data_IF_392086603099
#
_entry.id   IF_392086603099
#
_cell.length_a   1.000
_cell.length_b   1.000
_cell.length_c   1.000
_cell.angle_alpha   90.00
_cell.angle_beta   90.00
_cell.angle_gamma   90.00
#
_symmetry.space_group_name_H-M   'P 1'
#
loop_
_entity.id
_entity.type
_entity.pdbx_description
1 polymer ?
#
# COMPACT_ATOMS: atom_id res chain seq x y z
N UNK A 1 21.34 -1.35 3.23
CA UNK A 1 22.39 -0.29 3.75
C UNK A 1 21.50 -0.13 5.75
N UNK A 2 22.61 -0.34 6.35
CA UNK A 2 22.09 -0.38 8.02
C UNK A 2 21.68 1.37 8.08
N UNK A 3 21.05 1.58 8.93
CA UNK A 3 20.72 3.39 9.48
C UNK A 3 21.97 3.91 10.04
N UNK A 4 23.09 2.75 10.63
CA UNK A 4 24.54 3.68 10.77
C UNK A 4 25.40 3.54 9.21
N UNK A 5 25.16 2.63 8.09
CA UNK A 5 25.63 2.60 7.19
C UNK A 5 25.18 3.97 5.95
N UNK A 6 24.00 4.58 6.34
CA UNK A 6 23.34 5.48 5.65
C UNK A 6 24.38 6.93 6.07
N UNK A 7 24.13 6.72 7.65
CA UNK A 7 25.05 7.84 8.18
C UNK A 7 26.61 8.06 7.22
N UNK A 8 27.09 6.92 7.55
CA UNK A 8 28.46 6.59 6.53
C UNK A 8 28.76 7.12 5.32
N UNK A 9 27.48 6.49 4.50
CA UNK A 9 27.64 6.62 2.90
C UNK A 9 27.16 8.07 2.89
N UNK A 10 26.41 9.46 3.20
CA UNK A 10 26.07 10.46 3.63
C UNK A 10 27.79 10.84 3.70
N UNK A 11 28.29 10.65 5.00
CA UNK A 11 29.95 10.99 4.92
C UNK A 11 30.94 11.25 4.00
N UNK A 12 30.53 9.88 3.16
CA UNK A 12 31.56 9.18 2.03
C UNK A 12 31.57 10.59 0.91
N UNK A 13 29.78 10.34 0.91
CA UNK A 13 28.97 11.01 -0.41
C UNK A 13 29.71 12.97 -0.38
N UNK A 14 29.64 13.02 0.87
CA UNK A 14 29.94 15.02 1.02
C UNK A 14 31.44 14.72 0.54
N UNK A 15 32.52 13.99 1.11
CA UNK A 15 34.01 13.96 1.06
C UNK A 15 34.27 14.19 -0.34
N UNK A 16 33.39 13.21 -1.27
CA UNK A 16 33.51 13.12 -2.25
C UNK A 16 33.23 13.70 -3.07
N UNK A 17 32.44 14.56 -2.73
CA UNK A 17 31.39 15.84 -3.48
C UNK A 17 32.64 17.15 -3.03
N UNK A 18 33.22 16.72 -2.06
CA UNK A 18 34.65 18.14 -1.53
C UNK A 18 35.03 17.95 -2.98
N UNK A 19 35.91 16.68 -3.35
CA UNK A 19 36.95 16.49 -4.40
C UNK A 19 36.75 16.11 -5.50
N UNK A 20 35.32 15.55 -5.89
CA UNK A 20 35.52 15.49 -7.08
C UNK A 20 33.62 16.41 -7.30
N UNK A 21 33.00 17.31 -8.16
CA UNK A 21 31.93 17.29 -7.89
C UNK A 21 31.21 16.54 -9.36
N UNK A 22 30.70 15.59 -9.31
CA UNK A 22 29.90 14.85 -10.61
C UNK A 22 28.60 14.30 -10.14
N UNK A 23 28.04 14.32 -11.29
CA UNK A 23 26.52 13.79 -11.06
C UNK A 23 26.24 12.44 -10.30
N UNK A 24 26.82 11.42 -10.53
CA UNK A 24 27.18 10.31 -9.70
C UNK A 24 27.00 10.34 -8.22
N UNK A 25 28.41 11.07 -8.06
CA UNK A 25 28.90 11.62 -6.36
C UNK A 25 27.03 12.10 -5.93
N UNK A 26 26.53 13.33 -6.35
CA UNK A 26 25.50 13.42 -5.91
C UNK A 26 24.18 12.66 -5.66
N UNK A 27 24.26 12.05 -7.24
CA UNK A 27 23.07 10.81 -6.63
C UNK A 27 23.10 10.01 -5.32
N UNK A 28 24.46 9.73 -5.19
CA UNK A 28 24.39 8.48 -3.82
C UNK A 28 24.37 9.48 -2.60
N UNK A 29 24.69 11.04 -2.51
CA UNK A 29 24.36 11.99 -1.61
C UNK A 29 23.22 11.60 -1.38
N UNK A 30 22.19 12.46 -2.28
CA UNK A 30 20.67 12.17 -2.21
C UNK A 30 20.15 11.15 -1.87
N UNK A 31 20.48 9.97 -2.42
CA UNK A 31 19.85 8.98 -1.96
C UNK A 31 20.24 8.47 -0.35
N UNK A 32 21.39 8.48 -0.04
CA UNK A 32 21.40 8.29 1.53
C UNK A 32 20.90 9.73 2.13
N UNK A 33 20.44 10.68 1.84
CA UNK A 33 19.78 11.86 2.50
C UNK A 33 18.07 11.34 2.50
N UNK A 34 17.64 11.16 1.10
CA UNK A 34 16.09 10.69 0.92
C UNK A 34 15.90 9.54 2.42
N UNK A 35 17.34 8.53 1.74
CA UNK A 35 16.86 7.05 2.81
C UNK A 35 17.09 7.81 4.68
N UNK A 36 17.35 8.63 5.07
CA UNK A 36 17.52 9.47 6.08
C UNK A 36 16.25 10.46 6.22
N UNK A 37 15.59 10.38 5.63
CA UNK A 37 14.46 11.63 5.87
C UNK A 37 14.39 13.11 5.65
N UNK A 38 16.07 13.68 5.50
CA UNK A 38 15.95 14.40 4.50
C UNK A 38 16.20 15.31 3.51
N UNK A 39 14.75 15.18 2.89
CA UNK A 39 14.32 15.50 1.78
C UNK A 39 14.58 16.73 1.17
N UNK A 40 14.72 17.80 2.14
CA UNK A 40 15.34 19.01 1.64
C UNK A 40 16.43 19.19 1.29
N UNK A 41 17.04 18.41 2.00
CA UNK A 41 18.87 18.77 1.99
C UNK A 41 19.08 17.55 0.71
N UNK A 42 18.25 16.48 0.18
CA UNK A 42 18.29 15.99 -0.84
C UNK A 42 17.99 16.62 -2.43
N UNK A 43 16.94 17.81 -1.96
CA UNK A 43 16.14 18.75 -3.03
C UNK A 43 17.75 19.74 -3.20
N UNK A 44 18.30 20.06 -2.30
CA UNK A 44 18.85 21.23 -2.44
C UNK A 44 20.29 20.43 -3.09
N UNK A 45 21.09 19.15 -2.86
CA UNK A 45 21.95 18.82 -3.50
C UNK A 45 21.93 18.41 -5.05
N UNK A 46 20.63 18.25 -5.67
CA UNK A 46 19.78 18.15 -6.75
C UNK A 46 19.75 19.27 -7.25
N UNK A 47 19.53 20.61 -6.60
CA UNK A 47 19.22 21.96 -7.20
C UNK A 47 20.10 22.60 -7.98
N UNK A 48 21.53 22.21 -7.46
CA UNK A 48 23.06 22.45 -8.13
C UNK A 48 23.43 22.53 -9.31
N UNK A 49 22.91 21.04 -9.56
CA UNK A 49 23.21 20.41 -10.95
C UNK A 49 22.26 21.31 -12.36
N UNK A 50 23.54 21.77 -12.98
CA UNK A 50 22.65 22.23 -14.63
C UNK A 50 22.38 21.23 -15.52
N UNK A 51 21.28 21.32 -15.46
CA UNK A 51 20.48 20.22 -16.59
C UNK A 51 20.25 20.83 -17.56
N UNK A 52 20.81 21.81 -18.12
CA UNK A 52 20.66 22.36 -19.16
C UNK A 52 21.96 21.72 -20.45
N UNK A 53 23.33 21.11 -19.45
CA UNK A 53 24.46 20.49 -19.60
C UNK A 53 24.12 19.32 -19.83
N UNK A 54 23.39 18.44 -19.38
CA UNK A 54 23.08 17.02 -19.18
C UNK A 54 22.86 16.53 -20.65
N UNK A 55 23.18 15.64 -20.90
CA UNK A 55 22.42 14.61 -22.00
C UNK A 55 21.51 14.02 -21.51
N UNK A 56 20.56 12.81 -22.34
CA UNK A 56 19.41 12.32 -22.29
C UNK A 56 19.38 11.26 -21.10
N UNK A 57 20.65 10.59 -21.47
CA UNK A 57 20.60 9.23 -20.11
C UNK A 57 20.99 10.29 -18.49
N UNK A 58 21.87 11.39 -18.41
CA UNK A 58 21.97 11.68 -17.45
C UNK A 58 20.98 13.07 -16.65
N UNK A 59 20.76 13.55 -17.34
CA UNK A 59 19.12 14.19 -17.30
C UNK A 59 18.08 13.13 -16.43
N UNK A 60 17.60 11.92 -17.08
CA UNK A 60 16.64 11.11 -16.52
C UNK A 60 17.65 10.66 -14.95
N UNK A 61 19.26 10.16 -15.20
CA UNK A 61 19.49 10.01 -13.85
C UNK A 61 19.11 10.88 -12.38
N UNK A 62 18.97 12.08 -13.20
CA UNK A 62 19.15 13.51 -12.24
C UNK A 62 17.64 13.44 -12.20
N UNK A 63 16.83 13.19 -12.88
CA UNK A 63 14.83 13.52 -12.97
C UNK A 63 14.45 12.74 -11.81
N UNK A 64 14.26 11.40 -12.61
CA UNK A 64 14.19 10.15 -11.66
C UNK A 64 13.84 11.15 -9.93
N UNK A 65 15.42 10.62 -9.21
CA UNK A 65 15.44 11.01 -7.83
C UNK A 65 14.62 12.46 -7.50
N UNK A 66 15.18 13.02 -8.53
CA UNK A 66 14.44 14.51 -7.96
C UNK A 66 13.19 14.60 -8.21
N UNK A 67 12.19 14.26 -8.51
CA UNK A 67 10.78 14.25 -9.02
C UNK A 67 10.30 13.07 -8.05
N UNK A 68 10.71 11.99 -7.33
CA UNK A 68 10.84 10.98 -6.15
C UNK A 68 10.51 12.18 -5.15
N UNK A 69 11.65 12.64 -4.97
CA UNK A 69 11.78 13.15 -3.53
C UNK A 69 10.87 14.37 -3.68
N UNK A 70 10.73 15.26 -4.72
CA UNK A 70 8.83 15.70 -4.84
C UNK A 70 8.08 15.66 -4.68
N UNK A 71 8.15 14.18 -4.66
CA UNK A 71 6.58 14.08 -4.60
C UNK A 71 6.21 13.11 -3.00
N UNK A 72 7.21 12.59 -2.79
CA UNK A 72 7.34 11.63 -1.29
C UNK A 72 7.42 12.56 -0.12
N UNK A 73 8.82 13.35 -0.28
CA UNK A 73 9.48 13.75 0.55
C UNK A 73 9.04 15.43 0.76
N UNK A 74 8.98 15.95 0.21
CA UNK A 74 8.44 17.31 -0.04
C UNK A 74 6.99 17.87 -0.18
N UNK A 75 6.29 16.29 0.09
CA UNK A 75 4.86 16.39 0.02
C UNK A 75 4.11 17.91 -1.00
N UNK A 76 4.53 17.36 -2.60
CA UNK A 76 4.64 18.10 -3.85
C UNK A 76 4.09 17.40 -4.86
N UNK A 77 3.46 16.35 -4.77
CA UNK A 77 2.66 15.13 -6.08
C UNK A 77 2.45 16.06 -7.28
N UNK A 78 1.70 17.18 -7.48
CA UNK A 78 1.42 17.61 -8.64
C UNK A 78 2.34 18.41 -9.22
N UNK A 79 3.34 19.25 -8.57
CA UNK A 79 4.50 19.60 -8.70
C UNK A 79 5.49 18.67 -9.45
N UNK A 80 5.48 17.41 -9.16
CA UNK A 80 6.80 16.18 -9.21
C UNK A 80 5.91 15.85 -10.24
N UNK A 81 4.76 16.19 -10.44
CA UNK A 81 4.27 15.13 -12.26
C UNK A 81 4.59 16.46 -12.91
N UNK A 82 4.11 17.37 -12.83
CA UNK A 82 4.22 18.18 -13.46
C UNK A 82 5.97 18.44 -14.34
N UNK A 83 6.94 18.46 -13.17
CA UNK A 83 8.29 18.42 -13.29
C UNK A 83 8.42 16.87 -14.17
N UNK A 84 8.04 15.92 -14.31
CA UNK A 84 8.54 14.83 -14.65
C UNK A 84 7.70 15.01 -16.20
N UNK A 85 6.57 15.05 -16.33
CA UNK A 85 5.48 15.62 -17.75
C UNK A 85 7.13 16.32 -18.79
N UNK A 86 7.44 17.65 -18.27
CA UNK A 86 8.37 18.58 -18.78
C UNK A 86 9.17 18.00 -19.25
N UNK A 87 10.24 17.30 -18.52
CA UNK A 87 11.10 16.46 -18.64
C UNK A 87 10.85 15.31 -19.99
N UNK A 88 9.97 14.99 -20.36
CA UNK A 88 9.46 13.71 -20.99
C UNK A 88 9.49 14.50 -21.90
N UNK A 89 9.04 15.18 -22.16
CA UNK A 89 8.96 16.52 -23.19
C UNK A 89 9.91 16.60 -24.25
N UNK A 90 11.20 17.10 -23.46
CA UNK A 90 12.63 17.19 -23.72
C UNK A 90 13.31 15.95 -24.50
N UNK A 91 13.02 14.66 -23.95
CA UNK A 91 13.93 13.40 -23.60
C UNK A 91 13.25 13.53 -25.41
N UNK A 92 14.16 12.97 -26.19
CA UNK A 92 14.09 12.51 -27.31
C UNK A 92 13.92 10.92 -27.60
N UNK A 93 15.21 9.98 -26.69
CA UNK A 93 15.59 8.58 -27.11
C UNK A 93 13.72 8.20 -26.29
N UNK A 94 13.96 6.91 -27.38
CA UNK A 94 12.18 6.25 -26.89
C UNK A 94 12.35 5.40 -25.21
N UNK A 95 13.86 4.94 -25.27
CA UNK A 95 13.47 3.69 -24.20
C UNK A 95 13.38 4.81 -22.83
N UNK A 96 14.30 5.69 -22.71
CA UNK A 96 14.67 6.72 -22.25
C UNK A 96 13.24 7.85 -21.37
N UNK A 97 12.36 7.22 -22.58
CA UNK A 97 11.05 7.95 -22.07
C UNK A 97 9.89 6.90 -21.31
N UNK A 98 10.02 5.78 -21.77
CA UNK A 98 9.79 4.41 -20.98
C UNK A 98 9.70 4.53 -19.16
N UNK A 99 10.79 4.86 -18.75
CA UNK A 99 11.11 4.98 -17.50
C UNK A 99 10.60 5.92 -16.78
N UNK A 100 10.65 7.58 -17.40
CA UNK A 100 10.17 8.35 -16.84
C UNK A 100 8.06 8.27 -16.96
N UNK A 101 7.84 7.20 -17.94
CA UNK A 101 6.54 7.36 -17.84
C UNK A 101 5.76 6.14 -16.98
N UNK A 102 6.69 4.90 -16.33
CA UNK A 102 6.92 3.99 -15.58
C UNK A 102 7.05 4.84 -14.41
N UNK A 103 7.63 5.81 -13.80
CA UNK A 103 7.64 6.80 -12.78
C UNK A 103 6.39 7.56 -12.28
N UNK A 104 6.06 7.85 -13.75
CA UNK A 104 4.13 8.48 -13.56
C UNK A 104 3.20 7.76 -13.35
N UNK A 105 3.53 6.21 -13.49
CA UNK A 105 2.62 5.35 -13.55
C UNK A 105 2.39 5.23 -11.90
N UNK A 106 3.45 5.10 -11.51
CA UNK A 106 3.49 4.86 -9.71
C UNK A 106 3.23 6.24 -8.74
N UNK A 107 3.75 7.29 -10.08
CA UNK A 107 2.71 8.98 -9.13
C UNK A 107 1.46 8.22 -8.99
N UNK A 108 0.58 8.06 -10.47
CA UNK A 108 -0.81 8.05 -11.09
C UNK A 108 -0.96 7.33 -9.68
N UNK A 109 -0.13 5.77 -9.59
CA UNK A 109 -1.16 5.01 -8.53
C UNK A 109 -1.23 5.49 -6.84
N UNK A 110 -0.15 6.06 -6.49
CA UNK A 110 -0.07 6.40 -5.49
C UNK A 110 -0.96 7.71 -5.11
N UNK A 111 -1.66 8.50 -6.21
CA UNK A 111 -2.39 9.62 -6.12
C UNK A 111 -3.90 8.69 -6.04
N UNK A 112 -4.05 7.68 -6.35
CA UNK A 112 -5.47 6.88 -6.20
C UNK A 112 -6.27 6.87 -7.54
N UNK A 113 -5.51 6.29 -8.97
CA UNK A 113 -5.95 6.39 -10.35
C UNK A 113 -5.60 5.15 -10.47
N UNK A 114 -5.94 3.89 -9.50
CA UNK A 114 -4.99 2.90 -10.29
C UNK A 114 -5.16 2.18 -11.78
N UNK A 115 -6.31 2.28 -12.36
CA UNK A 115 -6.88 2.48 -13.43
C UNK A 115 -5.80 2.85 -14.64
N UNK A 116 -5.89 3.98 -14.43
CA UNK A 116 -5.17 5.05 -15.06
C UNK A 116 -3.15 4.41 -15.23
N UNK A 117 -2.80 4.22 -13.85
CA UNK A 117 -1.58 3.67 -13.48
C UNK A 117 -1.47 2.29 -14.31
N UNK A 118 -2.70 1.23 -14.70
CA UNK A 118 -2.35 0.29 -15.17
C UNK A 118 -2.52 0.56 -17.03
N UNK A 119 -2.84 1.41 -17.31
CA UNK A 119 -3.05 2.17 -18.82
C UNK A 119 -1.35 2.18 -19.01
N UNK A 120 -1.03 3.51 -18.38
CA UNK A 120 0.51 3.80 -18.13
C UNK A 120 1.45 2.67 -18.23
N UNK A 121 1.13 1.30 -17.33
CA UNK A 121 1.81 -0.09 -17.21
C UNK A 121 1.89 -0.44 -18.26
N UNK A 122 1.15 -0.75 -19.28
CA UNK A 122 0.65 -1.56 -20.25
C UNK A 122 1.37 -0.90 -21.47
N UNK A 123 1.65 0.51 -21.35
CA UNK A 123 2.49 1.30 -22.46
C UNK A 123 3.87 0.78 -22.44
N UNK A 124 4.09 0.92 -21.48
CA UNK A 124 5.43 0.88 -20.78
C UNK A 124 6.01 -0.37 -21.46
N UNK A 125 5.40 -1.56 -20.72
CA UNK A 125 5.57 -3.02 -20.51
C UNK A 125 5.35 -3.61 -22.27
N UNK A 126 4.64 -2.83 -22.92
CA UNK A 126 4.54 -2.88 -24.32
C UNK A 126 5.70 -2.35 -25.13
N UNK A 127 6.28 -1.64 -24.70
CA UNK A 127 7.38 -0.61 -25.61
C UNK A 127 8.63 -1.73 -25.23
N UNK A 128 9.31 -1.63 -27.11
CA UNK A 128 10.18 -2.83 -27.55
C UNK A 128 11.28 -1.87 -26.72
N UNK A 129 11.52 -0.48 -26.29
CA UNK A 129 12.54 0.39 -25.87
C UNK A 129 12.07 0.65 -24.20
N UNK A 130 11.15 -0.30 -23.67
CA UNK A 130 11.63 0.08 -22.19
C UNK A 130 12.99 -0.90 -21.51
N UNK A 131 13.56 -0.38 -20.80
CA UNK A 131 14.94 -0.98 -20.17
C UNK A 131 14.17 -1.43 -18.99
N UNK A 132 15.12 -2.45 -18.05
CA UNK A 132 14.62 -3.38 -17.21
C UNK A 132 14.09 -2.51 -15.87
N UNK A 133 14.79 -0.95 -15.81
CA UNK A 133 14.14 -0.43 -14.67
C UNK A 133 12.37 0.19 -14.80
N UNK A 134 12.32 -0.12 -15.93
CA UNK A 134 10.74 0.72 -16.72
C UNK A 134 9.98 -0.19 -16.31
N UNK A 135 10.60 -1.70 -16.91
CA UNK A 135 9.44 -3.05 -16.97
C UNK A 135 9.28 -3.18 -15.65
N UNK A 136 10.48 -3.60 -14.18
CA UNK A 136 10.21 -3.26 -13.16
C UNK A 136 8.99 -2.64 -12.47
N UNK A 137 9.20 -0.95 -12.46
CA UNK A 137 8.45 -0.54 -12.12
C UNK A 137 6.76 -0.13 -12.76
N UNK A 138 6.48 -0.29 -13.98
CA UNK A 138 5.45 -0.86 -14.84
C UNK A 138 4.74 -2.00 -14.05
N UNK A 139 5.93 -2.96 -14.04
CA UNK A 139 4.84 -4.34 -13.51
C UNK A 139 4.67 -4.44 -12.17
N UNK A 140 5.38 -3.74 -11.07
CA UNK A 140 5.35 -3.56 -9.60
C UNK A 140 3.78 -2.70 -9.59
N UNK A 141 3.66 -1.84 -10.29
CA UNK A 141 2.70 -0.66 -10.37
C UNK A 141 1.37 -1.45 -10.61
N UNK A 142 1.47 -2.46 -11.87
CA UNK A 142 0.15 -3.05 -12.66
C UNK A 142 -0.19 -4.15 -11.48
N UNK A 143 0.87 -4.83 -11.04
CA UNK A 143 0.78 -5.88 -9.78
C UNK A 143 -0.21 -5.53 -8.89
N UNK A 144 -0.18 -4.44 -7.94
CA UNK A 144 -0.75 -4.06 -6.81
C UNK A 144 -1.97 -3.31 -7.47
N UNK A 145 -2.12 -2.70 -8.32
CA UNK A 145 -3.16 -1.81 -9.29
C UNK A 145 -4.83 -2.73 -9.43
N UNK A 146 -4.00 -4.05 -10.14
CA UNK A 146 -5.18 -5.22 -10.48
C UNK A 146 -5.27 -5.96 -9.47
N UNK A 147 -4.72 -6.30 -8.40
CA UNK A 147 -5.28 -6.93 -7.10
C UNK A 147 -6.11 -6.05 -6.68
N UNK A 148 -5.75 -4.73 -6.49
CA UNK A 148 -6.81 -3.91 -5.80
C UNK A 148 -7.95 -3.49 -6.73
N UNK A 149 -7.87 -3.35 -7.58
CA UNK A 149 -9.21 -3.68 -8.76
C UNK A 149 -10.01 -4.59 -8.74
N UNK A 150 -9.62 -5.75 -8.26
CA UNK A 150 -9.85 -7.32 -8.69
C UNK A 150 -9.26 -8.24 -9.80
N UNK A 151 -8.63 -7.51 -10.26
CA UNK A 151 -8.20 -8.39 -11.61
C UNK A 151 -6.96 -9.48 -11.01
N UNK A 152 -7.13 -10.26 -10.45
CA UNK A 152 -6.43 -11.32 -9.93
C UNK A 152 -5.60 -11.71 -10.61
N UNK A 153 -5.90 -12.00 -12.55
CA UNK A 153 -5.26 -13.17 -13.02
C UNK A 153 -4.11 -12.78 -13.57
N UNK A 154 -3.76 -11.74 -13.75
CA UNK A 154 -2.25 -11.59 -14.58
C UNK A 154 -1.34 -10.80 -12.88
N UNK A 155 -1.73 -11.12 -11.82
CA UNK A 155 -0.94 -10.05 -11.04
C UNK A 155 0.32 -11.12 -10.60
N UNK A 156 0.27 -12.88 -10.37
CA UNK A 156 2.04 -13.37 -10.24
C UNK A 156 2.52 -12.76 -11.36
N UNK A 157 1.98 -12.92 -12.68
CA UNK A 157 2.84 -12.59 -13.59
C UNK A 157 3.52 -11.69 -13.97
N UNK A 158 2.73 -10.42 -13.48
CA UNK A 158 3.24 -9.36 -13.19
C UNK A 158 4.57 -9.04 -12.06
N UNK A 159 3.88 -9.44 -11.00
CA UNK A 159 4.98 -9.49 -10.14
C UNK A 159 6.62 -10.28 -10.11
N UNK A 160 6.17 -11.84 -11.43
CA UNK A 160 7.62 -12.57 -11.55
C UNK A 160 8.48 -11.51 -12.96
N UNK A 161 7.50 -10.60 -13.16
CA UNK A 161 8.30 -9.89 -14.33
C UNK A 161 8.89 -8.92 -13.61
N UNK A 162 8.44 -8.42 -13.16
CA UNK A 162 9.25 -7.16 -11.66
C UNK A 162 10.75 -7.75 -11.32
N UNK A 163 10.03 -8.88 -10.70
CA UNK A 163 11.74 -10.03 -9.86
C UNK A 163 12.38 -9.82 -11.32
N UNK A 164 12.08 -10.41 -12.14
CA UNK A 164 12.84 -10.93 -13.60
C UNK A 164 13.74 -9.53 -14.30
N UNK A 165 13.31 -8.35 -13.71
CA UNK A 165 13.49 -7.21 -14.34
C UNK A 165 14.74 -7.02 -13.75
N UNK A 166 15.41 -7.77 -12.36
CA UNK A 166 16.45 -7.63 -11.81
C UNK A 166 16.62 -6.64 -10.33
N UNK A 167 15.23 -5.82 -10.04
CA UNK A 167 15.25 -4.53 -9.53
C UNK A 167 15.34 -5.25 -8.17
N UNK A 168 16.40 -4.90 -6.89
CA UNK A 168 16.50 -4.73 -5.71
C UNK A 168 15.94 -3.91 -4.51
N UNK A 169 14.86 -3.44 -5.09
CA UNK A 169 14.31 -2.07 -4.21
C UNK A 169 13.00 -2.27 -3.45
N UNK A 170 12.36 -1.34 -3.23
CA UNK A 170 11.30 -1.09 -2.64
C UNK A 170 10.29 -1.49 -3.67
N UNK A 171 10.41 -1.55 -4.88
CA UNK A 171 9.23 -2.20 -5.47
C UNK A 171 8.83 -3.79 -5.53
N UNK A 172 9.46 -4.41 -5.22
CA UNK A 172 9.36 -6.23 -4.42
C UNK A 172 8.51 -6.12 -3.89
N UNK A 173 8.36 -5.07 -2.42
CA UNK A 173 6.75 -4.92 -1.91
C UNK A 173 5.63 -4.39 -2.34
N UNK A 174 5.56 -3.80 -3.30
CA UNK A 174 4.56 -3.03 -4.17
C UNK A 174 4.16 -4.42 -4.77
N UNK A 175 4.64 -4.86 -5.96
CA UNK A 175 4.38 -6.36 -6.63
C UNK A 175 3.96 -7.25 -5.56
N UNK A 176 4.41 -7.58 -4.16
CA UNK A 176 4.28 -8.86 -3.56
C UNK A 176 2.95 -8.33 -2.66
N UNK A 177 3.02 -7.04 -2.52
CA UNK A 177 1.73 -6.48 -1.78
C UNK A 177 0.46 -6.55 -2.57
N UNK A 178 0.39 -6.79 -3.98
CA UNK A 178 -0.76 -7.07 -4.78
C UNK A 178 -0.88 -8.47 -4.79
N UNK A 179 0.38 -9.70 -5.04
CA UNK A 179 0.41 -10.85 -4.26
C UNK A 179 -0.50 -11.37 -3.38
N UNK A 180 -0.36 -10.47 -1.71
CA UNK A 180 -0.84 -11.02 -0.85
C UNK A 180 -2.30 -10.52 -0.99
N UNK A 181 -2.90 -9.44 -1.12
CA UNK A 181 -3.91 -9.05 -1.19
C UNK A 181 -4.86 -10.36 -2.45
N UNK A 182 -3.98 -10.89 -3.32
CA UNK A 182 -5.10 -11.81 -4.25
C UNK A 182 -4.90 -12.93 -3.49
N UNK A 183 -3.73 -13.19 -2.57
CA UNK A 183 -4.29 -14.40 -1.96
C UNK A 183 -5.02 -14.81 -0.98
N UNK A 184 -5.20 -13.71 -0.16
CA UNK A 184 -6.01 -13.44 0.99
C UNK A 184 -7.54 -13.72 -0.27
N UNK A 185 -8.10 -12.51 -1.29
CA UNK A 185 -9.02 -12.59 -1.91
C UNK A 185 -9.83 -14.04 -2.37
N UNK A 186 -8.30 -14.88 -2.68
CA UNK A 186 -8.35 -16.37 -3.23
C UNK A 186 -9.00 -17.19 -2.20
N UNK A 187 -8.80 -17.20 -0.31
CA UNK A 187 -8.52 -17.98 0.28
C UNK A 187 -7.45 -18.38 0.83
N UNK A 188 -6.29 -18.42 0.06
CA UNK A 188 -4.94 -18.73 0.39
C UNK A 188 -4.03 -17.96 1.54
N UNK A 189 -4.58 -17.61 2.42
CA UNK A 189 -4.41 -16.63 3.52
C UNK A 189 -2.86 -17.24 4.01
N UNK A 190 -2.45 -18.45 4.26
CA UNK A 190 -1.25 -19.06 4.83
C UNK A 190 -0.16 -18.65 3.73
N UNK A 191 -0.72 -19.09 2.33
CA UNK A 191 0.66 -18.33 1.25
C UNK A 191 0.89 -16.95 1.68
N UNK A 192 -0.08 -16.39 1.44
CA UNK A 192 -0.23 -15.05 1.53
C UNK A 192 0.83 -14.53 2.75
N UNK A 193 0.88 -15.42 4.25
CA UNK A 193 1.76 -15.17 4.79
C UNK A 193 3.11 -15.67 4.84
N UNK A 194 3.03 -16.81 4.19
CA UNK A 194 4.76 -17.09 3.55
C UNK A 194 5.43 -15.94 2.77
N UNK A 195 4.91 -15.97 2.04
CA UNK A 195 5.55 -14.67 0.71
C UNK A 195 6.16 -13.53 1.71
N UNK A 196 5.01 -12.73 2.71
CA UNK A 196 5.12 -11.62 3.63
C UNK A 196 6.39 -11.84 4.44
N UNK A 197 6.60 -12.83 4.91
CA UNK A 197 7.45 -13.42 5.66
C UNK A 197 8.60 -13.63 5.33
N UNK A 198 8.98 -13.98 4.11
CA UNK A 198 9.96 -14.49 2.56
C UNK A 198 10.74 -13.01 2.54
N UNK A 199 9.58 -11.73 2.17
CA UNK A 199 10.64 -10.80 2.08
C UNK A 199 10.87 -9.78 3.19
N UNK A 200 10.63 -10.36 4.47
CA UNK A 200 11.06 -10.06 5.81
C UNK A 200 12.42 -10.92 6.24
N UNK A 201 12.48 -11.78 5.79
CA UNK A 201 14.21 -13.00 5.92
C UNK A 201 15.03 -12.28 4.83
N UNK A 202 14.59 -12.07 3.56
CA UNK A 202 15.11 -11.56 2.60
C UNK A 202 15.82 -10.10 3.32
N UNK A 203 15.58 -9.20 4.13
CA UNK A 203 15.60 -7.61 4.50
C UNK A 203 16.32 -7.52 5.53
N UNK A 204 17.77 -7.13 5.67
CA UNK A 204 18.62 -6.67 7.02
C UNK A 204 17.46 -6.29 8.00
N UNK A 205 17.48 -6.32 9.30
CA UNK A 205 16.66 -5.79 10.19
C UNK A 205 16.88 -4.15 10.49
N UNK A 206 18.04 -3.66 10.41
CA UNK A 206 17.80 -2.21 10.50
C UNK A 206 18.13 -1.57 8.93
N UNK A 207 17.32 -2.25 7.68
CA UNK A 207 17.08 -2.07 6.55
C UNK A 207 15.43 -0.99 6.26
N UNK A 208 15.37 0.15 5.92
CA UNK A 208 13.61 0.66 5.74
C UNK A 208 12.61 -0.70 5.21
N UNK A 209 13.19 -1.48 4.24
CA UNK A 209 12.71 -2.57 3.74
C UNK A 209 12.69 -3.66 4.47
N UNK A 210 12.76 -3.84 5.78
CA UNK A 210 12.79 -4.80 6.66
C UNK A 210 11.32 -4.35 6.97
N UNK A 211 10.97 -2.96 7.45
CA UNK A 211 9.58 -2.61 7.87
C UNK A 211 8.70 -2.68 7.15
N UNK A 212 9.20 -2.67 5.70
CA UNK A 212 7.91 -2.79 4.77
C UNK A 212 7.61 -3.95 4.69
N UNK A 213 8.71 -4.57 4.77
CA UNK A 213 7.98 -6.33 4.58
C UNK A 213 7.17 -6.92 6.07
N UNK A 214 7.54 -6.06 7.34
CA UNK A 214 6.84 -6.61 8.52
C UNK A 214 5.38 -5.57 8.60
N UNK A 215 5.32 -4.59 7.57
CA UNK A 215 3.95 -4.20 7.34
C UNK A 215 2.95 -5.12 6.75
N UNK A 216 3.51 -5.98 5.48
CA UNK A 216 2.76 -6.70 4.53
C UNK A 216 2.21 -8.00 5.79
N UNK A 217 3.25 -8.61 6.49
CA UNK A 217 2.93 -9.77 7.34
C UNK A 217 1.97 -9.09 8.26
N UNK A 218 2.07 -7.99 8.90
CA UNK A 218 0.95 -7.17 9.68
C UNK A 218 -0.63 -7.16 9.33
N UNK A 219 -0.70 -6.99 7.86
CA UNK A 219 -1.64 -7.11 6.94
C UNK A 219 -2.36 -7.96 6.56
N UNK A 220 -1.40 -9.35 6.39
CA UNK A 220 -2.06 -10.51 6.27
C UNK A 220 -2.36 -10.88 7.95
N UNK A 221 -1.57 -11.03 8.82
CA UNK A 221 -2.10 -10.83 10.06
C UNK A 221 -4.02 -10.35 10.51
N UNK A 222 -3.91 -9.10 10.44
CA UNK A 222 -5.36 -8.47 10.77
C UNK A 222 -6.42 -8.83 9.81
N UNK A 223 -5.78 -9.96 8.53
CA UNK A 223 -7.07 -10.24 7.55
C UNK A 223 -7.37 -12.08 7.91
N UNK A 224 -6.08 -12.29 8.67
CA UNK A 224 -6.23 -13.91 9.70
C UNK A 224 -7.41 -13.33 10.89
N UNK A 225 -7.12 -12.15 11.54
CA UNK A 225 -7.58 -11.93 13.09
C UNK A 225 -6.81 -12.05 13.62
N UNK A 226 -5.19 -12.01 13.80
CA UNK A 226 -5.00 -12.08 14.64
C UNK A 226 -4.01 -10.80 14.57
N UNK A 227 -4.73 -9.81 15.29
CA UNK A 227 -4.22 -8.48 15.29
C UNK A 227 -3.44 -7.92 16.58
N UNK A 228 -3.64 -8.53 18.19
CA UNK A 228 -2.83 -8.76 18.90
C UNK A 228 -1.31 -8.87 18.17
N UNK A 229 -0.60 -10.36 17.45
CA UNK A 229 0.59 -10.32 17.00
C UNK A 229 0.89 -9.12 15.86
N UNK A 230 -0.12 -8.53 14.95
CA UNK A 230 0.10 -7.21 13.81
C UNK A 230 0.53 -6.25 14.88
N UNK A 231 0.04 -5.91 15.88
CA UNK A 231 0.59 -4.66 16.32
C UNK A 231 1.75 -3.97 16.93
N UNK A 232 2.54 -5.40 17.85
CA UNK A 232 4.14 -4.65 17.98
C UNK A 232 5.02 -4.81 16.74
N UNK A 233 4.54 -5.61 15.55
CA UNK A 233 5.22 -5.15 14.11
C UNK A 233 4.79 -3.71 13.47
N UNK A 234 3.47 -3.38 13.76
CA UNK A 234 3.30 -2.26 13.11
C UNK A 234 3.57 -0.79 13.82
N UNK A 235 3.92 -1.08 15.13
CA UNK A 235 4.65 -0.17 15.97
C UNK A 235 5.72 0.12 15.80
N UNK A 236 6.68 -1.10 15.49
CA UNK A 236 8.08 -1.05 14.85
C UNK A 236 8.06 -0.69 13.57
N UNK A 237 7.12 -1.30 12.03
CA UNK A 237 7.38 -0.51 11.10
C UNK A 237 7.37 0.56 10.86
N UNK A 238 5.91 1.17 11.33
CA UNK A 238 5.74 2.71 11.53
C UNK A 238 6.57 3.63 11.99
N UNK A 239 7.29 3.57 12.90
CA UNK A 239 8.55 3.89 14.01
C UNK A 239 9.43 4.10 12.48
N UNK A 240 9.69 3.09 12.01
CA UNK A 240 11.28 2.84 10.78
C UNK A 240 10.56 3.77 9.88
N UNK A 241 9.29 3.78 9.28
CA UNK A 241 9.15 4.62 8.33
C UNK A 241 8.60 5.72 7.66
N UNK A 242 8.21 6.43 9.78
CA UNK A 242 7.57 7.69 9.65
C UNK A 242 8.84 8.64 9.45
N UNK A 243 10.23 8.61 9.39
CA UNK A 243 11.25 9.82 8.58
C UNK A 243 10.85 9.62 7.25
N UNK A 244 10.64 8.39 6.46
CA UNK A 244 11.34 8.56 5.12
C UNK A 244 10.31 9.31 3.99
N UNK A 245 8.88 9.61 4.40
CA UNK A 245 8.00 10.33 3.69
C UNK A 245 7.43 9.57 3.11
N UNK A 246 7.53 8.21 2.52
CA UNK A 246 6.75 7.15 1.43
C UNK A 246 5.72 7.00 1.92
N UNK A 247 4.61 6.43 1.03
CA UNK A 247 2.89 6.25 1.48
C UNK A 247 3.14 5.13 2.52
N UNK A 248 3.94 4.03 2.41
CA UNK A 248 3.93 3.34 3.42
C UNK A 248 3.77 3.52 5.07
N UNK A 249 4.35 4.72 5.23
CA UNK A 249 4.75 4.91 6.95
C UNK A 249 3.17 5.77 7.12
N UNK A 250 2.10 6.29 6.33
CA UNK A 250 0.58 6.30 6.56
C UNK A 250 0.07 5.47 6.21
N UNK A 251 0.42 4.54 5.59
CA UNK A 251 -0.34 3.04 5.79
C UNK A 251 -0.09 2.38 6.79
N UNK A 252 1.22 2.15 7.27
CA UNK A 252 1.58 1.22 8.62
C UNK A 252 0.92 2.19 9.49
N UNK A 253 0.43 3.23 9.95
CA UNK A 253 -0.40 4.11 11.11
C UNK A 253 -1.66 3.82 10.94
N UNK A 254 -2.12 3.38 9.11
CA UNK A 254 -3.74 3.25 9.89
C UNK A 254 -3.86 1.48 9.79
N UNK A 255 -2.95 0.54 9.37
CA UNK A 255 -3.08 -0.35 9.60
C UNK A 255 -3.05 -0.54 11.55
N UNK A 256 -2.05 0.14 12.09
CA UNK A 256 -1.69 -0.15 13.21
C UNK A 256 -3.24 0.42 13.76
N UNK A 257 -3.74 1.69 13.78
CA UNK A 257 -5.12 2.39 14.38
C UNK A 257 -6.42 1.37 13.90
N UNK A 258 -6.49 0.51 12.75
CA UNK A 258 -7.45 -0.84 12.49
C UNK A 258 -7.07 -2.02 13.74
N UNK A 259 -5.83 -2.17 13.70
CA UNK A 259 -5.70 -3.18 14.69
C UNK A 259 -6.15 -3.12 16.13
N UNK A 260 -5.31 -1.95 16.65
CA UNK A 260 -5.49 -1.29 18.16
C UNK A 260 -6.93 -1.50 18.15
N UNK A 261 -8.00 -0.92 16.73
CA UNK A 261 -9.57 -0.85 17.60
C UNK A 261 -9.79 -1.90 17.53
N UNK A 262 -10.17 -3.18 16.02
CA UNK A 262 -10.19 -4.34 17.06
C UNK A 262 -9.58 -5.09 17.94
N UNK A 263 -8.64 -4.98 18.69
CA UNK A 263 -8.29 -5.33 20.08
C UNK A 263 -9.11 -4.36 21.01
N UNK A 264 -9.99 -3.45 20.91
CA UNK A 264 -10.76 -2.65 21.46
C UNK A 264 -9.87 -1.67 22.54
N UNK A 265 -8.81 -1.37 21.79
CA UNK A 265 -7.19 -0.55 22.96
C UNK A 265 -7.71 1.42 22.66
N UNK A 266 -8.94 1.17 22.70
CA UNK A 266 -9.42 2.92 22.52
C UNK A 266 -8.87 4.19 22.37
N UNK A 267 -8.03 4.38 23.51
CA UNK A 267 -6.66 5.42 23.27
C UNK A 267 -5.89 5.29 22.88
N UNK A 268 -5.65 4.15 22.34
CA UNK A 268 -3.68 3.97 21.61
C UNK A 268 -4.64 4.17 20.08
N UNK A 269 -5.90 3.35 19.74
CA UNK A 269 -5.93 3.61 18.68
C UNK A 269 -6.75 5.31 18.08
N UNK A 270 -7.22 5.87 18.70
CA UNK A 270 -7.47 7.42 18.61
C UNK A 270 -6.50 8.14 18.59
N UNK A 271 -5.20 7.88 19.26
CA UNK A 271 -3.99 8.47 19.03
C UNK A 271 -3.58 8.36 17.89
N UNK A 272 -3.01 6.70 17.50
CA UNK A 272 -2.53 6.71 15.86
C UNK A 272 -2.85 7.09 14.95
N UNK A 273 -4.27 7.13 15.38
CA UNK A 273 -5.67 7.26 13.86
C UNK A 273 -5.44 8.72 13.53
N UNK A 274 -5.01 9.87 14.94
CA UNK A 274 -4.70 11.49 14.75
C UNK A 274 -3.39 11.25 13.81
N UNK A 275 -2.37 11.08 13.88
CA UNK A 275 -1.12 10.48 13.39
C UNK A 275 -1.41 10.69 11.85
N UNK A 276 -2.17 9.20 11.78
CA UNK A 276 -2.26 8.91 9.87
C UNK A 276 -3.46 9.89 9.12
N UNK A 277 -4.37 10.51 10.11
CA UNK A 277 -5.16 11.74 9.24
C UNK A 277 -3.98 12.70 8.75
N UNK A 278 -2.96 13.17 9.69
CA UNK A 278 -2.31 14.42 10.12
C UNK A 278 -0.94 13.89 8.91
N UNK A 279 -0.89 13.21 8.46
CA UNK A 279 0.05 12.24 7.31
C UNK A 279 -0.30 12.31 6.24
N UNK A 280 -1.65 11.99 6.03
CA UNK A 280 -2.37 11.37 4.62
C UNK A 280 -2.59 12.68 4.08
N UNK A 281 -2.31 12.62 2.80
CA UNK A 281 -2.36 13.32 1.52
C UNK A 281 -2.78 13.36 0.02
N UNK A 282 -2.25 13.32 -0.76
CA UNK A 282 -2.52 13.34 -2.35
C UNK A 282 -1.40 11.82 -2.33
N UNK A 283 0.01 11.73 -1.96
CA UNK A 283 0.64 10.94 -2.57
C UNK A 283 0.61 9.63 -1.67
N UNK A 284 -0.54 9.26 -0.96
CA UNK A 284 -1.06 8.09 -0.48
C UNK A 284 -2.41 7.73 -0.78
N UNK A 285 -3.39 8.59 -1.19
CA UNK A 285 -4.79 8.54 -1.77
C UNK A 285 -5.01 6.93 -1.96
N UNK A 286 -4.15 5.92 -2.91
CA UNK A 286 -4.65 5.20 -3.04
C UNK A 286 -5.21 4.32 -1.53
N UNK A 287 -4.75 4.45 -0.15
CA UNK A 287 -4.92 4.23 1.15
C UNK A 287 -6.19 4.61 1.79
N UNK A 288 -6.71 5.29 1.21
CA UNK A 288 -8.19 6.40 1.34
C UNK A 288 -9.24 5.67 1.88
N UNK A 289 -9.44 4.44 1.64
CA UNK A 289 -10.03 3.25 2.64
C UNK A 289 -9.88 2.80 3.75
N UNK A 290 -8.36 2.51 3.46
CA UNK A 290 -7.74 1.97 4.60
C UNK A 290 -7.66 2.90 6.06
N UNK A 291 -7.91 4.48 6.16
CA UNK A 291 -7.64 5.02 6.64
C UNK A 291 -9.03 5.18 7.31
N UNK A 292 -10.10 5.14 6.04
CA UNK A 292 -11.62 4.77 6.90
C UNK A 292 -12.01 3.87 7.36
N UNK A 293 -11.16 3.02 7.04
CA UNK A 293 -11.61 1.64 7.97
C UNK A 293 -10.63 1.99 9.28
N UNK A 294 -9.39 2.47 9.70
CA UNK A 294 -8.77 2.51 10.88
C UNK A 294 -10.40 3.33 11.77
N UNK A 295 -10.34 4.45 11.23
CA UNK A 295 -11.46 4.66 11.65
C UNK A 295 -12.98 4.16 12.17
N UNK A 296 -13.38 3.14 10.90
CA UNK A 296 -14.38 2.78 11.76
C UNK A 296 -14.00 1.29 12.52
N UNK A 297 -13.50 0.96 13.03
CA UNK A 297 -12.74 0.06 13.90
C UNK A 297 -12.24 0.82 15.29
N UNK A 298 -11.59 2.64 15.00
CA UNK A 298 -11.41 3.11 16.41
C UNK A 298 -12.97 3.70 16.64
N UNK A 299 -14.17 3.70 15.97
CA UNK A 299 -15.30 4.57 16.79
C UNK A 299 -15.65 2.76 17.25
N UNK A 300 -15.64 1.84 16.57
CA UNK A 300 -15.76 0.56 17.23
C UNK A 300 -15.67 0.71 18.63
N UNK A 301 -14.20 0.54 18.72
CA UNK A 301 -13.19 0.69 20.16
C UNK A 301 -14.02 1.70 21.16
N UNK A 302 -14.96 3.08 20.36
CA UNK A 302 -15.28 3.67 21.44
C UNK A 302 -16.67 3.29 21.61
N UNK A 303 -17.19 2.33 21.31
CA UNK A 303 -18.43 1.51 21.54
C UNK A 303 -19.57 2.89 20.72
N UNK A 304 -19.17 3.61 19.40
CA UNK A 304 -20.08 4.51 18.65
C UNK A 304 -20.02 3.73 17.19
N UNK A 305 -21.18 3.04 18.05
CA UNK A 305 -21.53 1.79 16.23
C UNK A 305 -21.78 1.84 15.31
N UNK A 306 -22.96 3.66 15.49
CA UNK A 306 -23.13 3.61 14.54
C UNK A 306 -22.14 4.75 13.17
N UNK A 307 -21.30 5.16 14.41
CA UNK A 307 -20.02 5.86 13.75
C UNK A 307 -18.98 4.72 13.08
N UNK A 308 -18.90 3.95 13.80
CA UNK A 308 -18.51 2.91 12.89
C UNK A 308 -18.85 2.01 11.82
N UNK A 309 -20.04 1.71 11.75
CA UNK A 309 -20.82 1.57 10.44
C UNK A 309 -20.47 2.76 9.32
N UNK A 310 -21.19 3.72 9.71
CA UNK A 310 -21.06 4.68 8.52
C UNK A 310 -19.45 4.94 8.03
N UNK A 311 -18.45 4.65 8.99
CA UNK A 311 -16.97 4.81 8.48
C UNK A 311 -16.93 4.09 7.69
N UNK A 312 -16.78 2.79 7.76
CA UNK A 312 -16.73 1.64 7.29
C UNK A 312 -17.46 1.67 5.97
N UNK A 313 -18.78 2.38 5.85
CA UNK A 313 -19.68 2.46 4.11
C UNK A 313 -18.78 3.28 3.73
N UNK A 314 -17.78 4.34 4.09
CA UNK A 314 -17.04 5.55 3.55
C UNK A 314 -15.92 4.87 2.95
N UNK A 315 -15.65 3.66 3.82
CA UNK A 315 -14.05 2.90 3.05
C UNK A 315 -14.32 2.94 1.86
N UNK A 316 -15.33 1.76 2.12
CA UNK A 316 -15.91 1.20 0.78
C UNK A 316 -16.56 2.18 -0.36
N UNK A 317 -17.36 3.15 0.14
CA UNK A 317 -16.86 4.36 -1.11
C UNK A 317 -15.92 4.86 -1.81
N UNK A 318 -15.32 4.85 -0.95
CA UNK A 318 -13.70 5.83 -1.07
C UNK A 318 -13.32 4.83 -2.16
N UNK A 319 -13.04 3.26 -1.79
CA UNK A 319 -12.43 2.67 -3.00
C UNK A 319 -13.55 2.43 -4.19
N UNK A 320 -14.47 2.39 -4.20
CA UNK A 320 -14.96 2.29 -5.62
C UNK A 320 -15.31 3.48 -6.38
N UNK A 321 -15.29 4.76 -5.87
CA UNK A 321 -14.69 5.73 -6.76
C UNK A 321 -12.97 5.59 -7.22
N UNK A 322 -12.31 5.29 -6.78
CA UNK A 322 -10.80 4.89 -6.70
C UNK A 322 -10.84 4.06 -7.75
N UNK A 323 -11.75 3.19 -8.32
CA UNK A 323 -11.67 2.09 -9.18
C UNK A 323 -11.69 0.67 -8.13
N UNK A 324 -11.53 0.48 -6.99
CA UNK A 324 -10.26 -0.32 -6.11
C UNK A 324 -11.86 -1.42 -5.66
N UNK A 325 -12.17 -2.28 -6.28
CA UNK A 325 -13.25 -2.95 -5.78
C UNK A 325 -13.21 -4.31 -4.89
N UNK A 326 -11.62 -4.83 -4.94
CA UNK A 326 -11.40 -5.83 -4.46
C UNK A 326 -10.99 -5.35 -2.80
N UNK A 327 -11.10 -3.80 -2.63
CA UNK A 327 -10.77 -3.09 -1.41
C UNK A 327 -11.82 -2.81 -0.99
N UNK A 328 -12.73 -2.23 -2.01
CA UNK A 328 -14.42 -2.33 -1.39
C UNK A 328 -14.89 -3.19 -0.78
N UNK A 329 -15.00 -4.44 -1.42
CA UNK A 329 -15.31 -5.95 -0.66
C UNK A 329 -14.69 -6.40 0.50
N UNK A 330 -13.69 -5.84 0.62
CA UNK A 330 -12.84 -5.89 2.11
C UNK A 330 -13.44 -4.95 2.90
N UNK A 331 -13.99 -3.36 2.53
CA UNK A 331 -14.42 -2.84 3.42
C UNK A 331 -15.60 -3.26 3.99
N UNK A 332 -16.08 -3.61 3.01
CA UNK A 332 -17.65 -4.26 3.03
C UNK A 332 -17.99 -5.37 4.03
N UNK A 333 -17.07 -6.11 4.22
CA UNK A 333 -16.60 -7.22 5.10
C UNK A 333 -16.65 -6.99 6.49
N UNK A 334 -15.60 -5.76 6.67
CA UNK A 334 -15.34 -4.82 7.96
C UNK A 334 -17.06 -4.27 8.22
N UNK A 335 -17.88 -3.81 7.57
CA UNK A 335 -19.08 -2.89 7.82
C UNK A 335 -19.82 -3.76 7.94
N UNK A 336 -19.97 -5.60 7.57
CA UNK A 336 -21.11 -6.67 8.29
C UNK A 336 -20.30 -7.01 9.40
N UNK A 337 -19.30 -7.04 9.64
CA UNK A 337 -18.20 -7.11 10.95
C UNK A 337 -19.25 -6.53 12.10
N UNK A 338 -19.09 -5.17 11.81
CA UNK A 338 -19.56 -3.98 12.55
C UNK A 338 -20.77 -3.58 12.67
N UNK A 339 -21.75 -4.51 11.87
CA UNK A 339 -23.02 -4.87 12.49
C UNK A 339 -23.78 -4.32 10.92
N UNK A 340 -23.71 -3.63 9.91
CA UNK A 340 -23.91 -3.11 8.74
C UNK A 340 -25.07 -4.07 8.15
N UNK A 341 -26.45 -3.94 8.57
CA UNK A 341 -27.43 -4.36 8.15
C UNK A 341 -27.79 -3.95 6.38
N UNK A 342 -26.91 -3.36 5.99
CA UNK A 342 -26.92 -2.67 4.31
C UNK A 342 -26.33 -3.15 3.80
N UNK A 343 -24.87 -3.76 4.06
CA UNK A 343 -23.98 -3.96 3.13
C UNK A 343 -23.99 -4.95 2.34
N UNK A 344 -24.96 -5.83 2.13
CA UNK A 344 -25.40 -6.82 1.08
C UNK A 344 -25.40 -6.22 0.11
N UNK A 345 -26.33 -5.59 -0.22
CA UNK A 345 -26.64 -4.83 -1.71
C UNK A 345 -25.30 -4.33 -2.36
N UNK A 346 -24.60 -3.53 -1.35
CA UNK A 346 -23.16 -3.36 -2.33
C UNK A 346 -22.47 -4.49 -2.49
N UNK A 347 -22.24 -5.50 -1.67
CA UNK A 347 -21.53 -6.31 -2.17
C UNK A 347 -22.21 -7.69 -2.96
N UNK A 348 -23.18 -7.60 -3.44
CA UNK A 348 -23.78 -7.97 -4.88
C UNK A 348 -23.81 -7.54 -5.92
N UNK A 349 -23.75 -6.03 -5.67
CA UNK A 349 -23.27 -5.21 -6.99
C UNK A 349 -21.67 -5.49 -7.63
N UNK A 350 -21.02 -5.48 -6.30
CA UNK A 350 -19.64 -5.81 -6.54
C UNK A 350 -19.39 -7.32 -7.78
N UNK A 351 -18.79 -7.11 -8.41
CA UNK A 351 -18.60 -8.06 -9.46
C UNK A 351 -17.13 -8.27 -9.64
N UNK A 352 -16.67 -8.55 -8.28
CA UNK A 352 -15.38 -9.23 -7.99
C UNK A 352 -15.55 -10.85 -8.17
N UNK A 353 -14.28 -11.45 -8.53
CA UNK A 353 -14.32 -13.03 -9.14
C UNK A 353 -13.45 -13.29 -7.89
N UNK A 354 -13.60 -13.66 -6.73
CA UNK A 354 -13.14 -14.54 -5.63
C UNK A 354 -13.57 -15.39 -5.26
N UNK A 355 -13.16 -15.60 -3.99
CA UNK A 355 -13.64 -16.95 -2.77
C UNK A 355 -14.20 -15.96 -1.48
N UNK A 356 -13.96 -14.67 -1.56
CA UNK A 356 -14.22 -14.03 0.14
C UNK A 356 -15.41 -13.16 -0.95
N UNK A 357 -15.85 -13.14 -1.89
CA UNK A 357 -17.17 -12.50 -2.27
C UNK A 357 -18.26 -13.36 -1.66
N UNK A 358 -18.62 -14.80 -2.33
CA UNK A 358 -19.76 -15.46 -1.97
C UNK A 358 -20.06 -15.59 -0.44
N UNK A 359 -18.75 -15.63 0.37
CA UNK A 359 -18.56 -15.51 1.75
C UNK A 359 -18.98 -14.37 2.52
N UNK A 360 -18.79 -13.22 1.91
CA UNK A 360 -19.06 -12.06 2.19
C UNK A 360 -20.89 -11.99 2.21
N UNK A 361 -21.44 -12.14 0.80
CA UNK A 361 -23.00 -12.06 0.46
C UNK A 361 -23.41 -12.82 1.81
N UNK A 362 -23.06 -14.25 1.65
CA UNK A 362 -23.98 -14.70 2.55
C UNK A 362 -24.20 -14.27 3.78
N UNK A 363 -22.60 -13.68 4.28
CA UNK A 363 -22.34 -13.19 6.09
C UNK A 363 -23.52 -12.46 6.01
N UNK A 364 -23.42 -10.84 5.24
CA UNK A 364 -24.51 -10.20 4.99
C UNK A 364 -25.71 -10.38 5.02
N UNK A 365 -26.57 -10.76 4.28
CA UNK A 365 -27.71 -11.71 4.31
C UNK A 365 -27.85 -12.42 5.24
N UNK A 366 -27.44 -13.48 6.03
CA UNK A 366 -27.86 -13.93 6.91
C UNK A 366 -27.40 -12.76 8.26
N UNK A 367 -26.77 -11.89 8.23
CA UNK A 367 -27.22 -10.57 9.53
C UNK A 367 -28.30 -9.60 9.17
N UNK A 368 -28.25 -9.23 8.10
CA UNK A 368 -30.16 -8.72 7.96
C UNK A 368 -31.06 -9.56 7.98
N UNK A 369 -31.19 -11.26 7.88
CA UNK A 369 -31.90 -11.47 8.41
C UNK A 369 -32.17 -12.47 9.73
N UNK A 370 -31.28 -12.10 10.58
CA UNK A 370 -31.50 -12.49 11.84
C UNK A 370 -31.15 -13.79 11.92
N UNK A 371 -30.75 -14.31 10.89
CA UNK A 371 -30.64 -15.96 11.07
C UNK A 371 -29.57 -16.59 11.88
N UNK A 372 -29.41 -16.98 12.80
CA UNK A 372 -28.57 -17.42 13.09
C UNK A 372 -27.84 -18.44 12.61
N UNK A 373 -28.30 -19.38 12.28
CA UNK A 373 -27.56 -20.93 11.58
C UNK A 373 -27.12 -20.44 10.49
N UNK A 374 -27.06 -19.49 9.98
CA UNK A 374 -26.67 -19.27 8.21
C UNK A 374 -25.48 -18.08 9.13
N UNK A 375 -25.62 -17.69 10.18
CA UNK A 375 -24.26 -16.99 10.26
C UNK A 375 -23.13 -17.46 11.08
N UNK A 376 -23.90 -18.85 11.49
CA UNK A 376 -22.56 -19.88 11.87
C UNK A 376 -22.35 -21.00 10.63
N UNK A 377 -22.69 -20.79 9.69
CA UNK A 377 -22.71 -21.61 8.74
C UNK A 377 -21.59 -20.78 7.65
N UNK A 378 -21.82 -19.27 8.11
CA UNK A 378 -21.04 -18.05 7.07
C UNK A 378 -19.70 -18.14 7.86
N UNK A 379 -19.51 -18.18 9.44
CA UNK A 379 -18.49 -18.07 9.96
C UNK A 379 -17.38 -19.26 9.59
N UNK A 380 -18.17 -20.58 9.64
CA UNK A 380 -17.72 -21.53 9.11
C UNK A 380 -16.78 -21.48 7.93
N UNK A 381 -17.97 -20.54 6.79
CA UNK A 381 -16.82 -20.59 5.94
C UNK A 381 -15.56 -19.70 5.91
N UNK A 382 -16.02 -18.41 6.60
CA UNK A 382 -14.75 -17.66 6.83
C UNK A 382 -13.25 -18.31 7.25
N UNK A 383 -13.65 -19.19 8.41
CA UNK A 383 -12.46 -19.99 8.97
C UNK A 383 -11.94 -20.82 8.44
N UNK A 384 -12.50 -21.58 7.54
CA UNK A 384 -11.85 -22.74 6.42
C UNK A 384 -11.27 -22.37 5.33
N UNK A 385 -11.38 -20.52 5.32
CA UNK A 385 -9.99 -19.98 4.44
C UNK A 385 -9.05 -19.28 5.05
N UNK A 386 -9.03 -19.91 6.19
CA UNK A 386 -8.11 -18.78 7.53
C UNK A 386 -8.90 -17.41 8.23
N UNK A 387 -9.53 -16.77 7.95
CA UNK A 387 -9.87 -15.40 7.86
C UNK A 387 -10.67 -15.69 9.73
N UNK A 388 -10.42 -16.12 10.43
CA UNK A 388 -10.54 -15.97 11.51
C UNK A 388 -10.94 -15.26 12.78
N UNK A 389 -10.90 -14.06 12.26
CA UNK A 389 -10.86 -12.78 13.20
C UNK A 389 -13.00 -12.64 12.58
N UNK A 390 -13.11 -12.33 11.18
CA UNK A 390 -14.51 -12.54 10.60
C UNK A 390 -15.14 -13.61 11.34
N UNK A 391 -14.87 -15.14 10.78
CA UNK A 391 -15.72 -16.12 11.49
C UNK A 391 -15.65 -15.53 12.75
N UNK A 392 -15.05 -15.02 13.78
CA UNK A 392 -15.02 -14.99 15.04
C UNK A 392 -16.59 -14.30 15.36
N UNK A 393 -16.01 -12.57 14.42
CA UNK A 393 -17.23 -11.74 14.32
C UNK A 393 -18.93 -12.39 14.05
N UNK A 394 -19.02 -13.23 13.63
CA UNK A 394 -19.94 -13.78 12.94
C UNK A 394 -20.13 -14.53 13.67
N UNK A 395 -19.91 -15.46 14.46
CA UNK A 395 -20.69 -16.23 15.95
C UNK A 395 -20.90 -15.28 16.83
N UNK A 396 -20.17 -14.45 16.97
CA UNK A 396 -20.94 -13.13 18.36
C UNK A 396 -21.73 -12.57 17.58
N UNK A 397 -22.53 -12.32 16.71
CA UNK A 397 -23.70 -12.08 15.81
C UNK A 397 -24.56 -13.24 15.78
N UNK A 398 -24.37 -14.62 15.66
CA UNK A 398 -25.31 -15.39 15.67
C UNK A 398 -25.78 -16.08 17.33
N UNK A 399 -24.53 -15.84 18.28
CA UNK A 399 -25.07 -15.65 19.56
C UNK A 399 -26.05 -14.65 19.81
N UNK A 400 -25.96 -13.42 19.49
CA UNK A 400 -26.81 -11.95 20.07
C UNK A 400 -28.12 -12.37 19.37
N UNK A 401 -28.11 -13.38 17.82
CA UNK A 401 -30.02 -13.30 17.32
C UNK A 401 -30.31 -14.08 18.10
N UNK A 402 -29.55 -15.18 18.51
CA UNK A 402 -30.43 -16.28 19.54
C UNK A 402 -30.73 -15.82 21.02
N UNK A 403 -30.38 -14.34 21.37
CA UNK A 403 -30.53 -14.22 23.14
C UNK A 403 -31.84 -13.12 22.87
N UNK A 404 -32.09 -12.44 21.49
CA UNK A 404 -32.84 -11.19 21.61
C UNK A 404 -34.05 -11.71 20.56
N UNK A 405 -34.58 -13.16 19.90
CA UNK A 405 -35.44 -13.83 20.03
C UNK A 405 -36.33 -14.86 21.15
#
# INVERSE_FOLDING_TARGET
MARGDLATAEELGRAALGDHDSLATRLILTQALAWQGRGRDADAVLSEVDESALDDPDLIAWALPRAANQFWMLDQPERATAFLRSVRGRVTSAGAGATLDALLGTFTMNAGSPERAIQLAREVLSSPNADQQAVGWAASAAALCNARMGNFADVDALADRAIAAGHPGLLRFTSAFGQTITMVMSGDIDRAQRLAEELVDASPPSHPSHAIGQLLVADVLIARGDADLAVPMLETAAAALAPTGYSWGPLAWMLLAQALGQLGRTADAGRILAKAEARHGLKSMLFAPELSVARAWTAAARRDGPGAVNAAREAARAAERGGQSAIALRALVDAVRLGDLRAGDAIDRLNVTCVVGPLALAYARALTAGDADALQEAAAGFEAIGMRGVAADALRQSQSCRVGG
#
